data_IF_856797635107
#
_entry.id   IF_856797635107
#
_cell.length_a   1.000
_cell.length_b   1.000
_cell.length_c   1.000
_cell.angle_alpha   90.00
_cell.angle_beta   90.00
_cell.angle_gamma   90.00
#
_symmetry.space_group_name_H-M   'P 1'
#
loop_
_entity.id
_entity.type
_entity.pdbx_description
1 polymer ?
#
# COMPACT_ATOMS: atom_id res chain seq x y z
N UNK A 1 -30.64 57.13 10.57
CA UNK A 1 -30.51 57.20 8.73
C UNK A 1 -31.05 56.10 8.40
N UNK A 2 -31.59 55.64 7.70
CA UNK A 2 -32.34 54.41 7.07
C UNK A 2 -31.33 54.44 5.52
N UNK A 3 -31.40 53.33 5.45
CA UNK A 3 -31.37 52.44 3.88
C UNK A 3 -31.04 51.07 4.11
N UNK A 4 -31.85 50.08 3.57
CA UNK A 4 -31.63 48.88 3.25
C UNK A 4 -31.20 48.81 1.84
N UNK A 5 -30.10 48.21 1.47
CA UNK A 5 -30.21 48.10 -0.21
C UNK A 5 -30.19 46.69 -0.45
N UNK A 6 -30.79 46.12 -1.30
CA UNK A 6 -30.95 44.74 -1.50
C UNK A 6 -30.20 44.50 -3.13
N UNK A 7 -29.00 43.88 -3.09
CA UNK A 7 -28.53 43.28 -4.57
C UNK A 7 -28.64 41.52 -3.80
N UNK A 8 -29.34 40.96 -5.20
CA UNK A 8 -29.67 39.98 -5.21
C UNK A 8 -28.57 38.22 -5.51
N UNK A 9 -29.09 37.25 -5.34
CA UNK A 9 -28.98 36.08 -5.85
C UNK A 9 -28.22 36.00 -6.95
N UNK A 10 -27.48 35.85 -7.77
CA UNK A 10 -27.04 35.53 -8.98
C UNK A 10 -27.55 33.66 -9.28
N UNK A 11 -27.97 33.60 -10.19
CA UNK A 11 -28.61 32.41 -10.96
C UNK A 11 -27.88 32.01 -11.87
N UNK A 12 -27.01 30.43 -11.49
CA UNK A 12 -26.37 30.09 -12.98
C UNK A 12 -27.31 29.88 -13.74
N UNK A 13 -26.27 30.35 -15.01
CA UNK A 13 -26.86 29.94 -16.39
C UNK A 13 -27.19 28.83 -16.77
N UNK A 14 -28.12 28.17 -17.61
CA UNK A 14 -28.42 26.70 -17.98
C UNK A 14 -27.06 26.61 -18.80
N UNK A 15 -26.31 24.97 -18.95
CA UNK A 15 -25.58 24.44 -19.82
C UNK A 15 -26.29 23.81 -20.55
N UNK A 16 -26.14 24.07 -22.26
CA UNK A 16 -26.63 23.33 -23.51
C UNK A 16 -26.06 22.41 -23.45
N UNK A 17 -27.07 21.61 -23.68
CA UNK A 17 -26.86 20.38 -24.04
C UNK A 17 -26.07 20.22 -25.23
N UNK A 18 -24.88 19.22 -25.56
CA UNK A 18 -24.23 19.39 -26.89
C UNK A 18 -22.76 18.52 -26.62
N UNK A 19 -21.84 18.09 -25.40
CA UNK A 19 -21.05 17.29 -25.25
C UNK A 19 -21.23 16.17 -25.12
N UNK A 20 -21.18 15.08 -26.30
CA UNK A 20 -21.16 14.01 -26.88
C UNK A 20 -19.50 13.68 -26.34
N UNK A 21 -19.04 13.12 -24.90
CA UNK A 21 -17.21 12.78 -24.63
C UNK A 21 -17.48 11.03 -24.93
N UNK A 22 -16.96 10.97 -26.14
CA UNK A 22 -16.22 9.92 -26.69
C UNK A 22 -14.85 9.38 -25.86
N UNK A 23 -15.50 8.12 -25.64
CA UNK A 23 -14.14 7.78 -24.39
C UNK A 23 -13.13 7.00 -25.33
N UNK A 24 -12.54 8.05 -26.41
CA UNK A 24 -11.60 7.39 -26.92
C UNK A 24 -10.73 8.56 -28.04
N UNK A 25 -11.10 9.74 -27.42
CA UNK A 25 -9.69 11.10 -28.04
C UNK A 25 -9.59 11.77 -27.09
N UNK A 26 -8.15 10.96 -27.04
CA UNK A 26 -6.71 11.68 -26.45
C UNK A 26 -6.55 12.42 -27.38
N UNK A 27 -6.79 13.37 -27.02
CA UNK A 27 -5.50 14.57 -28.12
C UNK A 27 -4.20 15.09 -27.79
N UNK A 28 -3.99 13.88 -28.92
CA UNK A 28 -2.46 14.29 -29.07
C UNK A 28 -1.89 15.78 -29.48
N UNK A 29 -1.05 16.22 -28.57
CA UNK A 29 -0.40 17.88 -29.22
C UNK A 29 0.31 17.13 -30.35
N UNK A 30 0.35 18.12 -31.06
CA UNK A 30 1.41 17.87 -32.63
C UNK A 30 2.84 18.64 -31.87
N UNK A 31 4.15 17.89 -31.43
CA UNK A 31 4.95 17.93 -31.15
C UNK A 31 5.80 16.65 -30.51
N UNK A 32 4.74 15.48 -30.04
CA UNK A 32 5.38 14.53 -29.67
C UNK A 32 5.88 13.74 -30.31
N UNK A 33 7.52 13.72 -29.75
CA UNK A 33 8.71 12.57 -31.11
C UNK A 33 8.25 11.28 -29.96
N UNK A 34 7.97 9.84 -30.50
CA UNK A 34 8.08 9.05 -30.13
C UNK A 34 9.67 8.70 -28.86
N UNK A 35 9.30 8.88 -27.88
CA UNK A 35 10.63 8.36 -26.72
C UNK A 35 11.03 6.90 -27.07
N UNK A 36 12.07 6.86 -27.56
CA UNK A 36 12.40 5.06 -27.79
C UNK A 36 12.74 5.00 -26.04
N UNK A 37 12.73 3.51 -25.99
CA UNK A 37 13.01 3.31 -24.35
C UNK A 37 14.30 2.67 -24.48
N UNK A 38 15.32 3.65 -24.12
CA UNK A 38 16.52 2.98 -23.70
C UNK A 38 16.52 2.02 -23.43
N UNK A 39 17.21 0.74 -23.91
CA UNK A 39 17.40 -0.45 -22.84
C UNK A 39 18.90 -0.42 -22.03
N UNK A 40 18.36 -0.15 -21.20
CA UNK A 40 19.35 -0.13 -19.62
C UNK A 40 20.49 -1.22 -19.79
N UNK A 41 21.16 -1.73 -20.22
CA UNK A 41 22.44 -3.31 -19.82
C UNK A 41 22.40 -2.92 -18.60
N UNK A 42 21.91 -4.12 -18.19
CA UNK A 42 21.88 -3.87 -16.60
C UNK A 42 23.47 -5.27 -16.43
N UNK A 43 24.27 -4.62 -15.64
CA UNK A 43 25.67 -4.93 -15.99
C UNK A 43 25.15 -6.85 -15.10
N UNK A 44 26.50 -8.03 -15.28
CA UNK A 44 26.24 -9.14 -14.87
C UNK A 44 25.86 -9.31 -13.31
N UNK A 45 24.85 -9.92 -12.97
CA UNK A 45 24.63 -10.00 -11.29
C UNK A 45 25.39 -11.38 -10.95
N UNK A 46 26.36 -10.82 -10.13
CA UNK A 46 27.86 -11.48 -10.18
C UNK A 46 26.59 -12.18 -8.72
N UNK A 47 26.09 -13.92 -8.83
CA UNK A 47 25.35 -14.39 -7.67
C UNK A 47 26.55 -15.37 -7.00
N UNK A 48 26.94 -14.97 -6.30
CA UNK A 48 28.14 -15.31 -5.25
C UNK A 48 26.77 -16.58 -4.25
N UNK A 49 27.22 -17.65 -4.77
CA UNK A 49 26.14 -18.68 -4.54
C UNK A 49 27.09 -18.86 -2.72
N UNK A 50 26.52 -18.71 -1.54
CA UNK A 50 26.80 -18.66 -0.11
C UNK A 50 25.71 -20.38 0.05
N UNK A 51 26.79 -21.14 0.11
CA UNK A 51 26.34 -22.72 0.65
C UNK A 51 25.59 -22.68 1.94
N UNK A 52 24.03 -22.91 1.43
CA UNK A 52 23.57 -23.40 3.14
C UNK A 52 23.92 -24.52 3.61
N UNK A 53 24.41 -24.46 4.73
CA UNK A 53 24.53 -25.97 5.52
C UNK A 53 23.42 -26.48 6.03
N UNK A 54 23.71 -27.89 5.00
CA UNK A 54 22.68 -28.97 5.15
C UNK A 54 22.67 -29.32 6.84
N UNK A 55 20.99 -29.20 6.60
CA UNK A 55 20.51 -30.87 7.32
C UNK A 55 21.24 -31.24 8.36
N UNK A 56 20.48 -30.89 9.68
CA UNK A 56 20.58 -31.56 11.01
C UNK A 56 19.21 -32.13 11.34
N UNK A 57 18.70 -33.28 11.22
CA UNK A 57 17.48 -33.92 11.50
C UNK A 57 17.83 -35.42 12.57
N UNK A 58 17.23 -35.03 13.75
CA UNK A 58 17.29 -36.22 14.73
C UNK A 58 17.23 -37.47 14.17
N UNK A 59 18.10 -38.33 14.26
CA UNK A 59 17.89 -40.24 14.37
C UNK A 59 17.15 -40.54 15.15
N UNK A 60 15.81 -40.84 15.49
CA UNK A 60 15.00 -41.39 16.16
C UNK A 60 14.50 -42.75 15.18
N UNK A 61 15.84 -43.45 16.57
CA UNK A 61 15.37 -45.16 16.00
C UNK A 61 14.50 -45.41 16.69
N UNK A 62 13.48 -46.35 15.84
CA UNK A 62 12.15 -47.18 16.04
C UNK A 62 12.03 -48.27 15.27
N UNK A 63 12.56 -49.27 16.14
CA UNK A 63 13.17 -50.85 15.55
C UNK A 63 11.24 -51.31 15.30
N UNK A 64 10.27 -51.66 14.01
CA UNK A 64 9.53 -52.54 14.34
C UNK A 64 8.34 -52.90 13.35
N UNK A 65 8.62 -54.10 12.91
CA UNK A 65 7.33 -55.05 12.06
C UNK A 65 7.20 -54.60 11.06
N UNK A 66 7.33 -56.16 9.85
CA UNK A 66 6.63 -56.12 8.95
C UNK A 66 4.95 -56.59 8.65
N UNK A 67 4.45 -56.20 7.66
CA UNK A 67 3.59 -57.19 6.99
C UNK A 67 2.48 -56.78 7.41
N UNK A 68 1.12 -56.81 6.52
CA UNK A 68 0.59 -57.69 5.26
C UNK A 68 -0.21 -57.07 4.41
N UNK A 69 -0.38 -57.42 2.88
CA UNK A 69 -1.39 -57.05 1.89
C UNK A 69 -2.35 -57.51 2.47
N UNK A 70 -3.92 -56.78 2.23
CA UNK A 70 -5.15 -57.26 2.21
C UNK A 70 -5.64 -56.54 1.15
N UNK A 71 -5.96 -56.71 0.06
CA UNK A 71 -6.77 -56.53 -0.81
C UNK A 71 -7.85 -57.98 -0.64
N UNK A 72 -9.35 -57.37 -0.81
CA UNK A 72 -10.30 -58.22 -1.54
C UNK A 72 -11.49 -57.57 -0.49
N UNK A 73 -12.68 -56.81 -1.16
CA UNK A 73 -13.28 -57.24 -2.38
C UNK A 73 -14.97 -56.77 -1.42
N UNK A 74 -15.54 -55.97 -1.78
CA UNK A 74 -16.93 -55.49 -1.67
C UNK A 74 -17.16 -54.64 -2.80
N UNK A 75 -17.46 -54.77 -4.03
CA UNK A 75 -18.08 -54.19 -5.19
C UNK A 75 -19.28 -55.52 -5.30
N UNK A 76 -20.41 -55.30 -4.74
CA UNK A 76 -22.08 -55.42 -5.87
C UNK A 76 -23.22 -55.06 -4.39
N UNK A 77 -23.66 -53.83 -4.68
CA UNK A 77 -24.92 -54.19 -4.83
C UNK A 77 -25.16 -52.23 -4.56
N UNK A 78 -25.87 -51.49 -5.38
CA UNK A 78 -26.03 -49.82 -5.83
C UNK A 78 -26.35 -49.24 -5.40
N UNK A 79 -25.98 -47.67 -5.37
CA UNK A 79 -26.79 -46.88 -4.22
C UNK A 79 -25.64 -46.13 -4.21
N UNK A 80 -25.25 -45.21 -5.67
CA UNK A 80 -24.44 -44.10 -5.92
C UNK A 80 -25.36 -43.00 -5.42
N UNK A 81 -25.09 -42.05 -4.38
CA UNK A 81 -25.28 -41.37 -3.64
C UNK A 81 -23.98 -40.56 -3.31
N UNK A 82 -23.24 -40.28 -4.69
CA UNK A 82 -21.83 -39.55 -4.77
C UNK A 82 -22.12 -38.31 -4.25
N UNK A 83 -22.02 -38.04 -2.91
CA UNK A 83 -22.21 -37.08 -2.73
C UNK A 83 -20.86 -36.13 -2.68
N UNK A 84 -20.61 -35.39 -4.16
CA UNK A 84 -19.47 -34.43 -4.48
C UNK A 84 -18.80 -33.79 -2.97
N UNK A 85 -18.31 -34.27 -2.01
CA UNK A 85 -18.12 -33.16 -0.87
C UNK A 85 -16.96 -32.35 -1.62
N UNK A 86 -17.49 -31.02 -2.30
CA UNK A 86 -16.39 -29.53 -2.23
C UNK A 86 -15.69 -29.75 -1.62
N UNK A 87 -13.84 -30.03 -1.29
CA UNK A 87 -13.69 -29.59 -0.26
C UNK A 87 -13.20 -28.13 -0.72
N UNK A 88 -13.64 -27.02 -0.12
CA UNK A 88 -13.34 -25.62 -0.86
C UNK A 88 -11.92 -25.62 -0.41
N UNK A 89 -11.10 -25.62 -0.94
CA UNK A 89 -10.03 -25.11 -0.60
C UNK A 89 -9.98 -24.16 -0.04
N UNK A 90 -9.76 -23.86 1.43
CA UNK A 90 -9.51 -22.11 1.55
C UNK A 90 -8.71 -21.46 1.10
N UNK A 91 -8.33 -20.68 0.39
CA UNK A 91 -7.58 -19.82 0.37
C UNK A 91 -5.99 -19.67 1.28
N UNK A 92 -4.55 -19.66 1.17
CA UNK A 92 -4.35 -19.66 1.48
C UNK A 92 -3.92 -17.87 2.83
N UNK A 93 -4.00 -17.91 4.04
CA UNK A 93 -4.16 -16.44 4.47
C UNK A 93 -3.05 -15.69 3.68
N UNK A 94 -3.45 -14.22 3.47
CA UNK A 94 -2.32 -13.55 2.77
C UNK A 94 -1.43 -13.15 3.76
N UNK A 95 0.10 -13.13 3.36
CA UNK A 95 1.31 -13.16 3.86
C UNK A 95 1.37 -12.40 4.04
N UNK A 96 0.85 -10.72 3.04
CA UNK A 96 1.32 -9.39 3.05
C UNK A 96 -0.01 -8.63 3.44
N UNK A 97 0.13 -7.58 3.51
CA UNK A 97 -0.91 -6.77 3.25
C UNK A 97 -0.06 -4.86 2.66
N UNK A 98 -0.79 -4.33 2.57
CA UNK A 98 -0.67 -2.84 2.38
C UNK A 98 -1.10 -2.16 3.42
N UNK A 99 -0.26 -1.16 3.93
CA UNK A 99 -0.01 -0.78 4.84
C UNK A 99 -0.41 0.77 4.32
N UNK A 100 -2.10 1.36 4.50
CA UNK A 100 -2.39 2.86 3.84
C UNK A 100 -2.12 4.04 5.58
N UNK A 101 -2.09 4.82 5.18
CA UNK A 101 -1.87 6.29 6.32
C UNK A 101 -2.15 7.30 5.63
N UNK A 102 -2.58 8.09 6.77
CA UNK A 102 -2.20 9.74 6.49
C UNK A 102 -0.85 10.41 6.90
N UNK A 103 -0.11 11.52 7.09
CA UNK A 103 0.34 12.62 7.58
C UNK A 103 0.21 13.57 7.34
N UNK A 104 -0.02 14.54 8.62
CA UNK A 104 -0.96 15.28 8.57
C UNK A 104 0.21 16.98 9.14
N UNK A 105 0.62 17.59 8.60
CA UNK A 105 1.58 18.45 8.86
C UNK A 105 0.63 20.08 9.03
N UNK A 106 0.86 20.64 10.36
CA UNK A 106 0.31 21.56 11.02
C UNK A 106 1.05 22.78 10.85
N UNK A 107 0.53 24.06 9.79
CA UNK A 107 1.84 25.28 9.82
C UNK A 107 0.88 26.43 9.21
N UNK A 108 1.21 27.27 9.31
CA UNK A 108 0.29 28.65 9.33
C UNK A 108 0.48 28.92 7.44
N UNK A 109 1.74 27.97 7.17
CA UNK A 109 2.56 28.51 6.04
C UNK A 109 2.71 27.57 5.42
N UNK A 110 2.23 27.09 4.06
CA UNK A 110 2.93 26.07 3.10
C UNK A 110 3.49 26.73 1.84
N UNK A 111 4.38 26.31 1.19
CA UNK A 111 4.55 26.74 -0.52
C UNK A 111 3.50 25.21 -1.38
N UNK A 112 3.74 25.84 -2.51
CA UNK A 112 2.94 25.18 -3.46
C UNK A 112 3.55 25.22 -4.67
N UNK A 113 3.46 23.56 -5.22
CA UNK A 113 4.09 23.00 -6.37
C UNK A 113 3.10 22.16 -6.89
N UNK A 114 3.74 20.95 -7.78
CA UNK A 114 3.19 20.53 -8.48
C UNK A 114 2.42 19.12 -7.92
N UNK A 115 3.06 19.03 -7.01
CA UNK A 115 2.60 17.83 -6.04
C UNK A 115 1.60 18.28 -5.08
N UNK A 116 0.87 19.47 -4.96
CA UNK A 116 0.81 19.88 -3.85
C UNK A 116 1.08 20.92 -2.72
N UNK A 117 0.52 21.20 -1.40
CA UNK A 117 1.22 21.75 -0.38
C UNK A 117 2.58 21.26 -0.24
N UNK A 118 3.72 22.28 0.00
CA UNK A 118 5.01 21.87 0.59
C UNK A 118 5.15 22.58 1.83
N UNK A 119 5.92 21.61 2.63
CA UNK A 119 6.12 22.46 4.17
C UNK A 119 7.49 23.78 3.68
N UNK A 120 6.76 24.52 4.85
CA UNK A 120 8.50 25.91 4.28
C UNK A 120 8.87 25.88 5.67
N UNK A 121 9.68 27.05 5.77
CA UNK A 121 10.65 27.12 7.01
C UNK A 121 11.83 25.70 7.40
N UNK A 122 10.99 25.33 8.86
CA UNK A 122 11.30 23.92 9.42
C UNK A 122 10.67 22.94 8.75
N UNK A 123 10.19 22.80 7.79
CA UNK A 123 9.28 21.73 7.59
C UNK A 123 9.20 21.55 5.89
N UNK A 124 10.88 22.18 5.19
CA UNK A 124 10.54 22.13 3.80
C UNK A 124 11.00 20.82 3.30
N UNK A 125 11.42 19.79 4.02
CA UNK A 125 11.82 18.13 3.06
C UNK A 125 10.23 17.90 3.11
N UNK A 126 9.66 18.20 3.72
CA UNK A 126 8.11 17.54 3.71
C UNK A 126 7.03 18.18 2.26
N UNK A 127 7.36 17.08 1.41
CA UNK A 127 6.57 17.14 0.39
C UNK A 127 5.90 15.89 -0.61
N UNK A 128 5.72 15.99 -1.10
CA UNK A 128 4.73 14.93 -2.34
C UNK A 128 6.14 14.38 -2.43
N UNK A 129 6.33 12.94 -2.92
CA UNK A 129 7.85 12.09 -2.49
C UNK A 129 8.71 11.94 -1.13
N UNK A 130 8.52 12.85 -0.33
CA UNK A 130 9.26 12.53 0.76
C UNK A 130 9.01 10.73 1.58
N UNK A 131 10.07 10.29 1.51
CA UNK A 131 10.06 9.18 2.31
C UNK A 131 9.77 8.74 3.23
N UNK A 132 9.00 7.56 3.01
CA UNK A 132 8.23 6.88 4.12
C UNK A 132 8.66 5.69 4.23
N UNK A 133 9.11 5.24 5.68
CA UNK A 133 9.66 3.58 5.62
C UNK A 133 9.25 2.94 7.30
N UNK A 134 8.62 2.03 6.77
CA UNK A 134 7.95 1.14 8.02
C UNK A 134 8.99 -0.13 8.39
N UNK A 135 9.17 -0.19 9.90
CA UNK A 135 9.92 -0.91 10.40
C UNK A 135 9.05 -1.87 11.31
N UNK A 136 9.45 -2.89 11.55
CA UNK A 136 9.12 -3.47 13.00
C UNK A 136 9.37 -3.43 14.32
N UNK A 137 9.22 -4.20 15.41
CA UNK A 137 9.62 -4.02 16.90
C UNK A 137 11.33 -4.07 17.01
N UNK A 138 11.66 -4.51 15.78
CA UNK A 138 13.48 -4.61 16.34
C UNK A 138 14.39 -3.80 14.76
N UNK A 139 13.53 -2.54 14.74
CA UNK A 139 13.83 -1.54 13.50
C UNK A 139 14.50 -1.97 12.40
N UNK A 140 13.88 -3.30 11.97
CA UNK A 140 14.29 -3.89 10.63
C UNK A 140 13.07 -3.61 9.90
N UNK A 141 13.44 -2.92 8.11
CA UNK A 141 12.81 -2.37 7.40
C UNK A 141 11.92 -3.52 6.99
N UNK A 142 10.13 -2.84 7.01
CA UNK A 142 9.72 -3.84 6.23
C UNK A 142 8.86 -3.59 4.96
N UNK A 143 8.70 -2.53 4.99
CA UNK A 143 8.56 -1.59 3.81
C UNK A 143 8.69 0.35 3.56
N UNK A 144 9.00 0.57 2.01
CA UNK A 144 9.19 1.98 1.60
C UNK A 144 8.14 2.51 1.21
N UNK A 145 7.27 3.80 1.02
CA UNK A 145 7.04 4.30 0.25
C UNK A 145 7.51 5.97 -0.17
N UNK A 146 6.47 6.67 0.00
CA UNK A 146 6.39 8.19 -0.55
C UNK A 146 5.79 8.91 0.26
N UNK A 147 5.06 9.91 0.53
CA UNK A 147 4.32 10.80 0.39
C UNK A 147 3.35 10.82 -0.60
N UNK A 148 2.28 10.67 -0.91
CA UNK A 148 1.34 11.02 -2.06
C UNK A 148 1.47 12.37 -2.57
N UNK A 149 0.43 12.89 -3.20
CA UNK A 149 -0.07 14.58 -3.48
C UNK A 149 -0.58 15.07 -1.75
N UNK A 150 -0.14 16.57 -1.74
CA UNK A 150 -0.41 17.41 -0.29
C UNK A 150 -1.64 17.72 -0.92
N UNK A 151 -2.70 18.12 0.02
CA UNK A 151 -4.06 18.83 0.03
C UNK A 151 -3.64 19.70 1.40
N UNK A 152 -3.62 20.93 0.76
CA UNK A 152 -3.95 21.89 1.70
C UNK A 152 -5.33 22.03 2.34
N UNK A 153 -5.82 22.04 3.54
CA UNK A 153 -6.31 22.54 4.24
C UNK A 153 -6.61 23.51 4.93
N UNK A 154 -7.28 23.94 6.34
CA UNK A 154 -7.16 25.56 6.85
C UNK A 154 -5.91 24.98 7.98
N UNK A 155 -4.72 25.76 8.17
CA UNK A 155 -3.47 25.57 8.61
C UNK A 155 -2.88 24.33 8.82
N UNK A 156 -3.12 23.23 7.37
CA UNK A 156 -2.82 21.59 7.53
C UNK A 156 -2.34 21.82 6.22
N UNK A 157 -1.52 20.27 5.89
CA UNK A 157 -1.24 19.63 4.58
C UNK A 157 -1.50 18.06 4.79
N UNK A 158 -1.97 17.62 4.33
CA UNK A 158 -2.68 16.05 4.02
C UNK A 158 -1.93 15.40 3.14
N UNK A 159 -1.45 14.48 3.30
CA UNK A 159 -0.06 13.79 2.51
C UNK A 159 -1.15 12.04 3.01
N UNK A 160 -1.08 11.19 1.43
CA UNK A 160 -1.98 9.95 2.06
C UNK A 160 -0.49 9.06 1.49
N UNK A 161 -0.51 7.88 2.06
CA UNK A 161 0.85 7.38 1.68
C UNK A 161 -0.04 5.54 1.55
N UNK A 162 0.95 4.77 0.49
CA UNK A 162 0.70 3.18 0.76
C UNK A 162 1.68 2.25 0.74
N UNK A 163 2.57 2.14 2.20
CA UNK A 163 3.72 0.89 1.90
C UNK A 163 3.18 -0.23 1.63
N UNK A 164 3.89 -0.65 0.13
CA UNK A 164 2.98 -2.18 -0.38
C UNK A 164 3.87 -3.36 0.39
N UNK A 165 3.20 -4.22 0.57
CA UNK A 165 4.04 -5.81 0.95
C UNK A 165 4.70 -6.02 2.35
N UNK A 166 3.58 -5.02 3.26
CA UNK A 166 4.05 -5.51 5.03
C UNK A 166 3.74 -6.48 5.64
N UNK A 167 4.92 -7.55 6.05
CA UNK A 167 3.97 -8.68 6.37
C UNK A 167 3.70 -8.78 7.38
N UNK A 168 2.38 -9.68 8.00
CA UNK A 168 1.78 -10.00 8.79
C UNK A 168 2.87 -10.77 9.73
N UNK A 169 2.24 -10.69 11.33
CA UNK A 169 2.74 -11.49 12.26
C UNK A 169 3.62 -10.77 13.14
N UNK A 170 3.92 -9.55 12.54
CA UNK A 170 5.08 -8.65 13.40
C UNK A 170 4.93 -7.94 14.65
N UNK A 171 3.23 -7.96 14.80
CA UNK A 171 2.79 -7.42 16.50
C UNK A 171 2.47 -5.85 16.21
N UNK A 172 3.56 -5.12 15.85
CA UNK A 172 3.35 -3.65 16.06
C UNK A 172 4.83 -3.57 15.19
N UNK A 173 4.30 -2.11 13.89
CA UNK A 173 4.54 -1.63 13.36
C UNK A 173 5.28 0.01 13.42
N UNK A 174 6.62 0.33 12.98
CA UNK A 174 7.33 1.99 13.19
C UNK A 174 6.89 2.54 12.12
N UNK A 175 6.17 3.87 12.00
CA UNK A 175 6.35 4.62 10.72
C UNK A 175 7.02 5.82 11.11
N UNK A 176 8.44 6.21 9.75
CA UNK A 176 9.16 6.88 9.88
C UNK A 176 8.73 8.05 8.45
N UNK A 177 8.58 9.05 8.72
CA UNK A 177 8.38 10.31 7.27
C UNK A 177 9.38 11.35 7.83
N UNK A 178 10.15 11.26 6.64
CA UNK A 178 11.79 11.78 5.99
C UNK A 178 12.81 11.00 7.24
N UNK A 179 12.87 11.65 8.08
CA UNK A 179 13.50 11.14 9.31
C UNK A 179 13.14 12.00 10.71
N UNK A 180 12.06 12.26 11.01
CA UNK A 180 11.49 13.52 11.84
C UNK A 180 11.15 12.24 13.13
N UNK A 181 11.35 11.38 13.50
CA UNK A 181 11.04 10.15 14.24
C UNK A 181 10.09 8.93 14.20
N UNK A 182 10.11 8.06 14.94
CA UNK A 182 9.53 6.53 14.36
C UNK A 182 8.05 6.67 15.02
N UNK A 183 7.24 6.57 15.06
CA UNK A 183 5.75 6.50 15.69
C UNK A 183 5.13 5.63 15.29
N UNK A 184 5.08 4.17 17.01
CA UNK A 184 4.52 3.01 17.25
C UNK A 184 3.31 2.86 16.37
N UNK A 185 2.80 1.99 15.71
CA UNK A 185 1.42 1.58 15.66
C UNK A 185 1.18 -0.06 15.61
N UNK A 186 -0.41 -0.79 16.21
CA UNK A 186 -0.55 -1.90 16.10
C UNK A 186 -0.26 -2.52 15.03
N UNK A 187 0.07 -3.72 14.50
CA UNK A 187 -0.76 -4.33 13.52
C UNK A 187 -1.82 -4.28 13.00
N UNK A 188 -2.96 -4.30 13.91
CA UNK A 188 -4.15 -4.13 13.49
C UNK A 188 -4.69 -3.06 13.16
N UNK A 189 -4.15 -2.33 13.32
CA UNK A 189 -4.27 -0.52 13.12
C UNK A 189 -3.95 0.27 11.65
N UNK A 190 -2.33 -0.87 11.34
CA UNK A 190 -1.96 -0.57 10.25
C UNK A 190 -2.75 -1.18 9.16
N UNK A 191 -2.96 -2.23 9.69
CA UNK A 191 -4.62 -3.23 8.73
C UNK A 191 -5.29 -2.58 7.88
N UNK A 192 -5.77 -1.58 9.16
CA UNK A 192 -7.32 -1.54 8.74
C UNK A 192 -7.16 0.00 8.10
N UNK A 193 -6.03 0.78 7.97
CA UNK A 193 -5.66 1.79 7.44
C UNK A 193 -5.71 2.79 8.87
N UNK A 194 -5.80 2.58 10.22
CA UNK A 194 -5.76 3.36 11.23
C UNK A 194 -4.53 3.70 11.58
N UNK A 195 -3.72 4.70 10.75
CA UNK A 195 -2.33 5.10 10.79
C UNK A 195 -2.50 6.30 10.81
N UNK A 196 -2.59 7.50 11.37
CA UNK A 196 -2.37 8.84 11.03
C UNK A 196 -0.76 9.40 12.15
N UNK A 197 0.02 9.98 10.97
CA UNK A 197 0.64 10.55 11.45
C UNK A 197 0.52 12.47 11.57
N UNK A 198 0.98 13.03 12.86
CA UNK A 198 1.12 14.46 12.90
C UNK A 198 2.58 15.08 13.14
N UNK A 199 2.54 16.43 12.70
CA UNK A 199 3.86 16.88 13.04
C UNK A 199 3.07 18.70 12.77
N UNK A 200 4.13 19.37 13.45
CA UNK A 200 3.93 21.04 13.70
C UNK A 200 3.43 21.48 14.84
N UNK A 201 3.02 22.83 14.35
CA UNK A 201 2.74 23.78 15.29
C UNK A 201 1.56 23.70 15.51
N UNK A 202 0.30 23.52 16.21
CA UNK A 202 -0.61 23.79 16.26
C UNK A 202 -0.93 25.00 17.40
#
# INVERSE_FOLDING_TARGET
MTTPDHSAPHVPTAVGPGFVLDATQVARLPGDAPVVPQSVEQPPIVVNAAAYPTAGGPRWSRRGVIATVSVLLCAALGGGLAWATSVADTPPAPKQFDLRGTFTLYDTDFDARDGGCVGNGGYDDIAAGTRVVVYDNAAKVLATSVLGKGHRGTGECEFAFTAKGVRVGVGSVQVEVSDRGKIKFSEQAARTGDVHLELGNN
#
